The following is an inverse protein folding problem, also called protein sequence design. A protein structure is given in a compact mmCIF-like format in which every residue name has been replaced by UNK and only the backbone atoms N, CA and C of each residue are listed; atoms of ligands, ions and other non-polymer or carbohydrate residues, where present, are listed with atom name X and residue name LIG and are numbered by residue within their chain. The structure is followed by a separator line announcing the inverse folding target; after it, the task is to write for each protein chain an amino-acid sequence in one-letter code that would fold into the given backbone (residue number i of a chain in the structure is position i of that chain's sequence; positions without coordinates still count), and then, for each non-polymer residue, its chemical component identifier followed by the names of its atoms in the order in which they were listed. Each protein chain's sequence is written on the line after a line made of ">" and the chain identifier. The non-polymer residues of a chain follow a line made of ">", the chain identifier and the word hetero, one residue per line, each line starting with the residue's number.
data_IF_812764760771
#
_entry.id   IF_812764760771
#
_cell.length_a   1.000
_cell.length_b   1.000
_cell.length_c   1.000
_cell.angle_alpha   90.00
_cell.angle_beta   90.00
_cell.angle_gamma   90.00
#
_symmetry.space_group_name_H-M   'P 1'
#
loop_
_entity.id
_entity.type
_entity.pdbx_description
1 polymer ?
#
# COMPACT_ATOMS: atom_id res chain seq x y z
N UNK A 1 -58.91 16.22 -44.60
CA UNK A 1 -58.23 16.87 -43.79
C UNK A 1 -56.79 15.67 -43.71
N UNK A 2 -55.79 15.28 -44.68
CA UNK A 2 -55.00 14.69 -44.75
C UNK A 2 -53.89 15.76 -44.42
N UNK A 3 -52.85 15.72 -43.19
CA UNK A 3 -51.39 15.81 -43.46
C UNK A 3 -50.31 14.76 -42.99
N UNK A 4 -49.88 14.22 -43.65
CA UNK A 4 -48.31 13.26 -43.85
C UNK A 4 -47.09 14.02 -44.45
N UNK A 5 -46.57 14.43 -43.77
CA UNK A 5 -45.05 14.95 -44.65
C UNK A 5 -44.07 14.77 -43.57
N UNK A 6 -42.89 14.47 -43.68
CA UNK A 6 -42.14 14.07 -44.60
C UNK A 6 -40.76 14.18 -44.13
N UNK A 7 -39.96 12.33 -44.54
CA UNK A 7 -39.09 12.23 -43.76
C UNK A 7 -37.92 12.55 -44.54
N UNK A 8 -36.79 13.37 -43.92
CA UNK A 8 -35.59 14.18 -44.44
C UNK A 8 -34.39 13.23 -44.62
N UNK A 9 -34.08 12.28 -45.62
CA UNK A 9 -33.12 11.92 -45.61
C UNK A 9 -31.94 13.03 -45.37
N UNK A 10 -31.07 12.27 -45.06
CA UNK A 10 -29.65 13.30 -44.86
C UNK A 10 -28.80 11.72 -45.21
N UNK A 11 -28.03 11.56 -46.10
CA UNK A 11 -27.24 10.68 -46.84
C UNK A 11 -25.38 11.14 -45.97
N UNK A 12 -25.16 10.03 -45.40
CA UNK A 12 -23.73 9.75 -45.54
C UNK A 12 -23.20 8.17 -45.64
N UNK A 13 -21.86 8.62 -46.40
CA UNK A 13 -21.70 7.11 -47.06
C UNK A 13 -21.23 6.00 -46.18
N UNK A 14 -21.92 5.04 -46.71
CA UNK A 14 -21.10 3.20 -46.40
C UNK A 14 -19.66 3.58 -46.47
N UNK A 15 -19.39 2.69 -45.94
CA UNK A 15 -17.40 2.51 -45.66
C UNK A 15 -17.47 0.86 -44.91
N UNK A 16 -17.43 -0.37 -46.22
CA UNK A 16 -17.64 -1.79 -45.74
C UNK A 16 -16.04 -2.24 -45.42
N UNK A 17 -16.32 -2.83 -45.16
CA UNK A 17 -15.36 -4.20 -44.60
C UNK A 17 -13.53 -3.73 -44.42
N UNK A 18 -13.64 -4.28 -42.93
CA UNK A 18 -11.87 -5.06 -42.42
C UNK A 18 -11.84 -5.94 -41.30
N UNK A 19 -12.30 -6.80 -41.30
CA UNK A 19 -11.84 -7.84 -40.30
C UNK A 19 -10.93 -8.18 -39.61
N UNK A 20 -10.90 -8.30 -38.29
CA UNK A 20 -9.31 -8.84 -37.68
C UNK A 20 -9.14 -8.34 -36.28
N UNK A 21 -9.53 -9.06 -35.19
CA UNK A 21 -8.80 -9.12 -34.01
C UNK A 21 -8.59 -7.76 -33.31
N UNK A 22 -9.78 -7.98 -31.96
CA UNK A 22 -9.79 -7.16 -30.65
C UNK A 22 -8.36 -7.92 -30.07
N UNK A 23 -7.56 -6.89 -29.84
CA UNK A 23 -6.60 -6.69 -28.78
C UNK A 23 -6.97 -6.26 -27.45
N UNK A 24 -6.76 -7.96 -27.13
CA UNK A 24 -6.75 -7.72 -25.59
C UNK A 24 -5.44 -7.53 -25.38
N UNK A 25 -5.30 -6.39 -23.62
CA UNK A 25 -4.42 -6.22 -22.98
C UNK A 25 -4.12 -7.35 -22.98
N UNK A 26 -2.42 -7.87 -23.52
CA UNK A 26 -1.68 -8.57 -22.73
C UNK A 26 -1.30 -8.60 -21.76
N UNK A 27 -2.04 -10.32 -21.24
CA UNK A 27 -1.93 -10.99 -19.41
C UNK A 27 -0.03 -10.50 -19.50
N UNK A 28 0.86 -10.02 -19.20
CA UNK A 28 1.60 -10.06 -18.54
C UNK A 28 1.93 -10.93 -17.52
N UNK A 29 2.65 -12.17 -18.28
CA UNK A 29 2.51 -13.23 -17.58
C UNK A 29 3.88 -13.31 -16.57
N UNK A 30 3.38 -14.07 -15.02
CA UNK A 30 4.66 -13.41 -14.29
C UNK A 30 5.94 -14.17 -14.35
N UNK A 31 5.92 -15.34 -15.84
CA UNK A 31 6.97 -15.67 -15.82
C UNK A 31 8.22 -14.70 -16.72
N UNK A 32 7.77 -13.54 -17.35
CA UNK A 32 8.33 -12.47 -17.87
C UNK A 32 9.44 -11.56 -16.62
N UNK A 33 9.11 -11.95 -15.85
CA UNK A 33 10.04 -10.70 -14.96
C UNK A 33 11.23 -11.57 -14.41
N UNK A 34 12.58 -11.22 -15.07
CA UNK A 34 13.70 -11.58 -15.10
C UNK A 34 13.88 -11.41 -13.17
N UNK A 35 14.16 -12.66 -12.89
CA UNK A 35 14.76 -12.61 -11.57
C UNK A 35 16.33 -11.09 -11.18
N UNK A 36 16.21 -10.33 -10.64
CA UNK A 36 17.55 -9.89 -10.40
C UNK A 36 18.11 -10.53 -9.56
N UNK A 37 19.14 -10.91 -10.69
CA UNK A 37 20.29 -11.12 -9.82
C UNK A 37 21.50 -10.35 -8.91
N UNK A 38 21.72 -10.22 -7.84
CA UNK A 38 22.30 -9.81 -6.65
C UNK A 38 23.53 -8.98 -7.15
N UNK A 39 23.19 -7.73 -7.35
CA UNK A 39 24.09 -6.81 -7.80
C UNK A 39 23.84 -5.98 -6.80
N UNK A 40 25.54 -5.71 -5.64
CA UNK A 40 25.35 -5.24 -5.05
C UNK A 40 25.68 -4.00 -5.47
N UNK A 41 25.00 -2.50 -5.83
CA UNK A 41 25.45 -1.49 -5.98
C UNK A 41 26.01 -1.05 -4.73
N UNK A 42 26.91 0.19 -4.45
CA UNK A 42 26.66 0.91 -2.96
C UNK A 42 25.70 1.99 -3.29
N UNK A 43 24.59 1.86 -2.48
CA UNK A 43 23.73 2.97 -2.15
C UNK A 43 24.16 3.65 -1.55
N UNK A 44 24.22 4.74 -1.83
CA UNK A 44 24.45 6.29 -1.00
C UNK A 44 23.83 6.01 0.50
N UNK A 45 24.85 6.05 1.38
CA UNK A 45 24.66 5.75 2.84
C UNK A 45 23.14 5.90 3.26
N UNK A 46 22.64 5.09 3.14
CA UNK A 46 21.40 4.28 3.78
C UNK A 46 21.74 4.73 5.39
N UNK A 47 21.54 5.81 6.22
CA UNK A 47 21.34 5.76 7.18
C UNK A 47 20.99 4.77 8.06
N UNK A 48 21.85 3.92 8.46
CA UNK A 48 21.89 2.82 9.18
C UNK A 48 21.29 2.83 10.61
N UNK A 49 20.22 2.26 10.87
CA UNK A 49 19.32 2.23 11.95
C UNK A 49 19.87 1.36 12.98
N UNK A 50 20.18 2.58 14.00
CA UNK A 50 20.60 1.07 15.16
C UNK A 50 19.36 1.04 15.73
N UNK A 51 19.21 0.05 16.44
CA UNK A 51 18.66 -0.73 17.29
C UNK A 51 17.88 0.40 18.78
N UNK A 52 16.80 0.31 18.49
CA UNK A 52 16.58 0.98 19.89
C UNK A 52 16.51 2.99 19.67
N UNK A 53 17.32 2.88 19.03
CA UNK A 53 17.45 4.70 18.32
C UNK A 53 16.56 5.16 17.28
N UNK A 54 15.89 6.00 17.70
CA UNK A 54 15.05 6.89 16.61
C UNK A 54 16.37 7.57 15.48
N UNK A 55 15.74 7.10 14.57
CA UNK A 55 16.75 7.19 13.04
C UNK A 55 15.69 8.35 12.00
N UNK A 56 16.40 9.03 11.59
CA UNK A 56 15.48 9.89 10.84
C UNK A 56 16.46 10.11 9.47
N UNK A 57 15.88 11.02 8.31
CA UNK A 57 15.95 11.18 6.97
C UNK A 57 17.11 12.20 7.44
N UNK A 58 18.56 12.61 6.41
CA UNK A 58 19.20 13.17 6.99
C UNK A 58 18.32 15.03 6.59
N UNK A 59 18.88 15.72 6.80
CA UNK A 59 18.19 17.29 6.65
C UNK A 59 19.01 17.14 5.15
N UNK A 60 18.43 18.71 4.65
CA UNK A 60 19.39 19.18 3.71
C UNK A 60 19.35 20.83 3.94
N UNK A 61 20.04 21.43 2.96
CA UNK A 61 19.84 22.91 3.14
C UNK A 61 18.80 23.48 2.61
N UNK A 62 18.46 24.94 2.78
CA UNK A 62 17.23 25.36 2.35
C UNK A 62 17.11 25.32 0.77
N UNK A 63 16.18 25.09 0.10
CA UNK A 63 15.94 24.52 -1.34
C UNK A 63 16.98 23.74 -1.88
N UNK A 64 17.11 22.57 -0.52
CA UNK A 64 17.76 21.71 -1.20
C UNK A 64 17.85 20.24 -0.55
N UNK A 65 16.30 20.35 -0.55
CA UNK A 65 16.41 18.96 0.47
C UNK A 65 16.34 17.39 -0.31
N UNK A 66 16.55 16.75 0.22
CA UNK A 66 16.82 15.70 -0.63
C UNK A 66 15.06 15.17 -0.43
N UNK A 67 14.25 15.12 -1.86
CA UNK A 67 13.48 14.59 -2.46
C UNK A 67 12.89 13.03 -1.88
N UNK A 68 13.70 12.10 -1.82
CA UNK A 68 13.80 10.97 -1.35
C UNK A 68 14.39 10.29 0.16
N UNK A 69 14.44 9.49 0.77
CA UNK A 69 14.80 9.13 2.29
C UNK A 69 14.45 7.77 2.42
N UNK A 70 15.79 7.21 2.54
CA UNK A 70 15.73 5.31 2.80
C UNK A 70 16.67 5.27 4.23
N UNK A 71 15.76 4.72 4.70
CA UNK A 71 16.14 4.29 6.18
C UNK A 71 16.59 2.94 6.37
N UNK A 72 17.28 1.99 6.61
CA UNK A 72 17.58 0.71 7.03
C UNK A 72 18.22 0.55 7.89
N UNK A 73 17.74 -0.89 8.63
CA UNK A 73 18.27 -1.25 10.13
C UNK A 73 19.42 -2.79 9.76
N UNK A 74 19.59 -2.88 8.22
CA UNK A 74 20.07 -3.88 7.89
C UNK A 74 19.16 -5.36 8.34
N UNK A 75 19.84 -6.20 9.32
CA UNK A 75 19.56 -7.12 10.30
C UNK A 75 19.05 -6.73 11.59
N UNK A 76 19.16 -5.88 12.30
CA UNK A 76 18.84 -5.18 13.28
C UNK A 76 17.33 -5.43 13.72
N UNK A 77 16.96 -5.60 14.72
CA UNK A 77 15.36 -5.89 15.54
C UNK A 77 15.28 -4.04 16.05
N UNK A 78 14.66 -4.17 16.37
CA UNK A 78 14.10 -3.13 17.39
C UNK A 78 14.31 -1.78 17.23
N UNK A 79 14.52 -1.56 15.74
CA UNK A 79 14.57 0.12 14.93
C UNK A 79 13.49 0.99 15.02
N UNK A 80 13.89 2.52 14.88
CA UNK A 80 12.93 3.07 15.03
C UNK A 80 12.91 4.35 14.15
N UNK A 81 12.66 3.92 12.48
CA UNK A 81 12.61 4.76 11.61
C UNK A 81 11.72 5.59 11.17
N UNK A 82 11.89 6.75 11.16
CA UNK A 82 10.71 7.98 11.14
C UNK A 82 11.56 8.78 9.54
N UNK A 83 10.39 9.00 8.84
CA UNK A 83 10.56 9.86 7.71
C UNK A 83 9.64 10.73 7.81
N UNK A 84 9.89 11.76 7.76
CA UNK A 84 9.05 13.08 7.47
C UNK A 84 8.98 14.34 6.54
N UNK A 85 8.87 14.50 5.81
CA UNK A 85 8.72 15.73 4.71
C UNK A 85 9.26 15.35 3.55
N UNK A 86 9.27 14.80 2.83
CA UNK A 86 9.83 13.58 1.91
C UNK A 86 8.50 13.43 0.61
N UNK A 87 9.32 13.18 -0.45
CA UNK A 87 8.40 13.02 -1.72
C UNK A 87 8.18 11.44 -1.44
N UNK A 88 9.34 11.33 -1.04
CA UNK A 88 9.48 9.21 -0.77
C UNK A 88 10.00 9.03 0.33
N UNK A 89 9.30 7.75 0.83
CA UNK A 89 10.14 7.62 1.84
C UNK A 89 10.05 6.21 2.11
N UNK A 90 11.35 5.52 1.85
CA UNK A 90 11.49 3.91 1.85
C UNK A 90 11.82 3.50 3.45
N UNK A 91 11.41 2.80 4.41
CA UNK A 91 11.79 1.99 5.52
C UNK A 91 12.00 0.59 5.47
N UNK A 92 13.44 0.21 6.07
CA UNK A 92 13.41 -1.82 5.85
C UNK A 92 13.61 -2.24 7.36
N UNK A 93 13.27 -3.19 7.61
CA UNK A 93 13.51 -3.28 9.14
C UNK A 93 13.59 -5.11 9.12
N UNK A 94 14.57 -5.85 9.96
CA UNK A 94 14.00 -7.61 10.11
C UNK A 94 13.19 -7.43 11.25
N UNK A 95 12.76 -6.87 12.05
CA UNK A 95 11.33 -7.61 13.03
C UNK A 95 10.99 -6.03 14.03
N UNK A 96 10.53 -6.20 14.60
CA UNK A 96 10.34 -5.57 16.10
C UNK A 96 10.35 -3.94 15.74
N UNK A 97 10.21 -3.34 14.38
CA UNK A 97 10.27 -2.14 14.48
C UNK A 97 9.58 -1.25 14.89
N UNK A 98 9.97 -0.10 15.20
CA UNK A 98 8.69 1.24 15.57
C UNK A 98 8.97 2.20 14.13
N UNK A 99 8.31 2.00 12.97
CA UNK A 99 8.29 2.68 11.88
C UNK A 99 7.28 3.61 11.63
N UNK A 100 7.97 5.42 11.50
CA UNK A 100 6.53 6.43 11.17
C UNK A 100 7.43 6.72 9.87
N UNK A 101 5.94 7.10 9.19
CA UNK A 101 6.33 7.79 8.09
C UNK A 101 5.07 8.85 8.20
N UNK A 102 5.61 10.46 8.02
CA UNK A 102 4.63 12.00 7.73
C UNK A 102 4.64 12.62 6.91
N UNK A 103 3.48 13.35 6.75
CA UNK A 103 3.64 14.20 5.47
C UNK A 103 4.56 14.18 4.12
N UNK A 104 4.68 12.78 3.79
CA UNK A 104 5.10 12.32 2.22
C UNK A 104 4.05 11.95 1.38
N UNK A 105 4.71 11.95 0.39
CA UNK A 105 3.61 11.79 -1.03
C UNK A 105 3.27 10.00 -1.30
N UNK A 106 4.81 9.38 -1.13
CA UNK A 106 4.60 8.00 -0.55
C UNK A 106 5.58 7.49 0.27
N UNK A 107 5.11 6.44 1.15
CA UNK A 107 5.44 5.77 2.20
C UNK A 107 5.87 4.34 1.96
N UNK A 108 6.54 3.66 1.57
CA UNK A 108 7.05 2.12 1.69
C UNK A 108 7.83 1.39 2.23
N UNK A 109 7.39 0.76 3.38
CA UNK A 109 7.89 -0.18 4.68
C UNK A 109 8.08 -1.47 4.51
N UNK A 110 8.99 -1.94 4.59
CA UNK A 110 9.17 -3.19 4.50
C UNK A 110 9.87 -3.86 6.00
N UNK A 111 8.53 -4.68 6.67
CA UNK A 111 9.31 -5.22 7.57
C UNK A 111 9.00 -6.86 7.24
N UNK A 112 10.04 -7.85 8.51
CA UNK A 112 9.54 -8.99 8.90
C UNK A 112 8.50 -9.00 9.86
N UNK A 113 8.57 -9.73 11.21
CA UNK A 113 7.49 -9.77 11.99
C UNK A 113 7.15 -8.55 13.26
N UNK A 114 6.56 -8.43 13.85
CA UNK A 114 6.38 -7.53 15.32
C UNK A 114 6.60 -6.23 14.75
N UNK A 115 6.36 -5.51 13.84
CA UNK A 115 6.49 -4.25 13.66
C UNK A 115 4.73 -3.52 13.78
N UNK A 116 5.05 -2.44 14.32
CA UNK A 116 4.56 -0.94 14.94
C UNK A 116 4.66 0.10 13.52
N UNK A 117 3.75 0.05 12.47
CA UNK A 117 3.72 1.08 11.00
C UNK A 117 2.53 1.66 11.39
N UNK A 118 3.15 3.17 11.58
CA UNK A 118 2.79 4.51 11.64
C UNK A 118 2.94 4.89 10.58
N UNK A 119 1.76 5.55 9.84
CA UNK A 119 1.58 6.19 8.72
C UNK A 119 0.70 7.53 8.46
N UNK A 120 1.05 8.76 8.77
CA UNK A 120 0.26 9.88 8.97
C UNK A 120 0.84 11.04 7.74
N UNK A 121 -0.75 11.67 7.62
CA UNK A 121 -0.72 12.91 6.52
C UNK A 121 -0.01 12.47 4.74
N UNK A 122 -0.41 11.69 4.56
CA UNK A 122 0.66 11.24 3.35
C UNK A 122 -0.61 10.78 1.93
N UNK A 123 -0.10 10.95 1.44
CA UNK A 123 -1.21 10.43 -0.13
C UNK A 123 -1.61 9.11 -0.27
N UNK A 124 0.01 8.49 -0.42
CA UNK A 124 -0.14 7.38 -0.78
C UNK A 124 0.69 5.97 0.67
N UNK A 125 0.40 5.12 1.49
CA UNK A 125 1.15 4.55 2.33
C UNK A 125 1.28 2.91 1.81
N UNK A 126 1.80 2.51 1.75
CA UNK A 126 2.18 0.80 1.67
C UNK A 126 2.71 0.39 2.69
N UNK A 127 2.85 -0.93 2.74
CA UNK A 127 3.64 -1.41 3.95
C UNK A 127 3.78 -3.32 3.00
N UNK A 128 4.47 -3.69 3.61
CA UNK A 128 4.61 -5.13 3.84
C UNK A 128 5.15 -5.69 5.11
N UNK A 129 4.25 -6.46 5.42
CA UNK A 129 4.87 -6.94 7.06
C UNK A 129 4.36 -8.51 6.99
N UNK A 130 5.80 -8.60 8.21
CA UNK A 130 5.10 -10.23 8.25
C UNK A 130 3.88 -10.68 9.36
N UNK A 131 3.90 -11.56 10.21
CA UNK A 131 3.20 -12.08 11.68
C UNK A 131 3.05 -11.09 12.21
N UNK A 132 2.19 -10.99 12.88
CA UNK A 132 1.73 -9.33 14.31
C UNK A 132 2.25 -8.30 13.92
N UNK A 133 1.92 -7.87 12.80
CA UNK A 133 2.38 -6.47 12.96
C UNK A 133 0.61 -5.57 13.26
N UNK A 134 0.84 -4.51 13.29
CA UNK A 134 -0.16 -3.19 13.97
C UNK A 134 0.37 -2.50 12.95
N UNK A 135 -0.55 -1.98 12.11
CA UNK A 135 -0.48 -1.00 11.20
C UNK A 135 -1.54 -0.04 11.04
N UNK A 136 -0.78 0.70 11.57
CA UNK A 136 -1.99 2.23 11.79
C UNK A 136 -1.56 3.75 9.98
N UNK A 137 -2.82 3.80 9.97
CA UNK A 137 -2.66 5.00 8.62
C UNK A 137 -4.06 5.89 9.04
N UNK A 138 -3.67 6.85 9.03
CA UNK A 138 -4.36 8.07 9.50
C UNK A 138 -4.06 9.31 8.81
N UNK A 139 -5.19 9.67 8.40
CA UNK A 139 -5.22 11.02 7.10
C UNK A 139 -4.17 10.59 6.07
N UNK A 140 -4.60 9.52 5.34
CA UNK A 140 -3.85 9.37 4.15
C UNK A 140 -4.88 9.08 3.24
N UNK A 141 -4.55 9.31 1.50
CA UNK A 141 -5.17 9.32 0.43
C UNK A 141 -5.03 7.86 0.08
N UNK A 142 -4.43 7.24 0.39
CA UNK A 142 -4.43 5.75 -0.15
C UNK A 142 -3.91 4.82 1.28
N UNK A 143 -4.30 3.49 2.04
CA UNK A 143 -3.60 2.78 2.34
C UNK A 143 -3.47 1.42 1.66
N UNK A 144 -2.78 0.47 1.85
CA UNK A 144 -2.13 -0.43 0.96
C UNK A 144 -1.02 -1.24 1.85
N UNK A 145 -1.71 -1.96 2.99
CA UNK A 145 -0.57 -3.08 3.51
C UNK A 145 -1.02 -4.39 3.02
N UNK A 146 0.25 -5.03 3.02
CA UNK A 146 0.15 -6.57 3.25
C UNK A 146 0.67 -7.01 4.34
N UNK A 147 -0.24 -7.73 5.39
CA UNK A 147 0.40 -8.31 6.26
C UNK A 147 0.24 -10.02 6.48
N UNK A 148 1.22 -10.14 7.47
CA UNK A 148 0.64 -11.84 8.15
C UNK A 148 -0.38 -11.94 9.01
N UNK A 149 0.02 -13.55 9.65
CA UNK A 149 -1.16 -13.83 10.52
C UNK A 149 -0.87 -13.05 11.81
N UNK A 150 -1.73 -13.47 12.82
CA UNK A 150 -2.24 -12.41 13.97
C UNK A 150 -1.60 -11.03 13.62
N UNK A 151 -2.23 -9.96 12.57
CA UNK A 151 -1.68 -9.11 12.49
C UNK A 151 -2.63 -7.96 12.61
N UNK A 152 -3.09 -6.83 12.98
CA UNK A 152 -4.24 -5.35 13.34
C UNK A 152 -3.77 -4.56 12.39
N UNK A 153 -4.81 -4.25 11.47
CA UNK A 153 -5.03 -2.98 10.54
C UNK A 153 -5.53 -1.42 11.08
N UNK A 154 -5.18 -0.94 11.32
CA UNK A 154 -6.13 0.50 11.28
C UNK A 154 -6.25 1.50 10.51
N UNK A 155 -7.70 1.65 10.07
CA UNK A 155 -7.55 2.82 9.17
C UNK A 155 -8.11 4.12 9.27
N UNK A 156 -7.62 5.25 9.25
CA UNK A 156 -9.14 6.29 10.50
C UNK A 156 -8.72 7.97 9.27
N UNK A 157 -9.37 8.43 8.69
CA UNK A 157 -9.61 9.31 7.62
C UNK A 157 -9.18 9.31 6.67
N UNK A 158 -9.42 8.42 5.75
CA UNK A 158 -8.58 7.71 4.59
C UNK A 158 -9.32 7.54 3.11
N UNK A 159 -9.11 7.78 2.39
CA UNK A 159 -9.30 8.16 1.24
C UNK A 159 -10.28 6.75 0.71
N UNK A 160 -8.99 5.17 1.19
CA UNK A 160 -9.41 3.66 0.55
C UNK A 160 -8.32 2.95 1.63
N UNK A 161 -8.97 1.96 2.16
CA UNK A 161 -7.78 1.52 2.92
C UNK A 161 -7.98 -0.08 2.19
N UNK A 162 -6.55 -0.58 1.58
CA UNK A 162 -7.14 -2.07 0.37
C UNK A 162 -6.07 -2.87 1.38
N UNK A 163 -6.51 -3.74 2.22
CA UNK A 163 -5.95 -4.88 2.94
C UNK A 163 -5.67 -6.41 2.36
N UNK A 164 -4.41 -6.32 2.37
CA UNK A 164 -4.47 -7.68 2.05
C UNK A 164 -3.65 -8.26 3.00
N UNK A 165 -4.31 -9.79 3.45
CA UNK A 165 -4.32 -10.68 4.50
C UNK A 165 -3.48 -12.30 3.84
N UNK A 166 -2.44 -12.42 4.64
CA UNK A 166 -1.87 -13.72 4.13
C UNK A 166 -1.83 -14.80 5.23
N UNK A 167 -2.48 -13.94 6.02
CA UNK A 167 -2.75 -14.81 7.20
C UNK A 167 -3.92 -14.58 8.35
N UNK A 168 -4.14 -14.54 8.96
CA UNK A 168 -5.66 -14.28 10.19
C UNK A 168 -5.55 -12.74 10.80
N UNK A 169 -6.01 -11.91 10.31
CA UNK A 169 -5.82 -10.53 10.45
C UNK A 169 -7.16 -9.74 11.12
N UNK A 170 -7.09 -8.38 11.80
CA UNK A 170 -8.34 -7.84 12.25
C UNK A 170 -7.99 -6.38 11.35
N UNK A 171 -9.06 -6.12 10.85
CA UNK A 171 -9.24 -4.27 10.13
C UNK A 171 -10.30 -3.79 10.85
N UNK A 172 -9.89 -2.21 11.26
CA UNK A 172 -10.44 -1.67 11.43
C UNK A 172 -10.87 -0.58 10.47
N UNK A 173 -12.00 0.16 10.08
CA UNK A 173 -11.66 1.02 9.06
C UNK A 173 -12.92 1.98 9.54
N UNK A 174 -12.27 3.09 10.01
CA UNK A 174 -13.15 4.87 10.83
C UNK A 174 -13.10 5.62 9.47
N UNK A 175 -14.11 6.31 9.14
CA UNK A 175 -14.32 7.41 8.01
C UNK A 175 -13.46 7.21 6.82
N UNK A 176 -13.48 6.31 6.44
CA UNK A 176 -13.14 5.92 4.83
C UNK A 176 -14.01 5.84 3.65
N UNK A 177 -13.29 6.23 2.62
CA UNK A 177 -14.13 6.33 0.98
C UNK A 177 -14.27 5.02 1.03
N UNK A 178 -13.32 3.83 1.02
CA UNK A 178 -13.48 2.40 0.74
C UNK A 178 -12.83 1.34 2.06
N UNK A 179 -13.05 0.41 2.40
CA UNK A 179 -12.80 -0.55 3.38
C UNK A 179 -12.67 -1.97 2.52
N UNK A 180 -11.48 -2.09 1.67
CA UNK A 180 -11.35 -3.72 1.08
C UNK A 180 -10.57 -4.29 1.65
N UNK A 181 -10.89 -5.69 2.30
CA UNK A 181 -10.27 -6.64 2.62
C UNK A 181 -10.17 -7.96 2.03
N UNK A 182 -8.77 -8.69 1.34
CA UNK A 182 -8.31 -9.69 1.00
C UNK A 182 -7.89 -10.37 1.53
N UNK A 183 -8.44 -12.09 1.67
CA UNK A 183 -8.36 -12.94 2.30
C UNK A 183 -7.14 -14.12 1.74
N UNK A 184 -5.97 -13.67 1.47
CA UNK A 184 -5.43 -14.83 0.54
C UNK A 184 -5.41 -16.15 1.10
N UNK A 185 -6.24 -16.84 -0.11
CA UNK A 185 -6.50 -18.37 0.29
C UNK A 185 -7.65 -18.49 1.42
N UNK A 186 -8.05 -17.94 1.84
CA UNK A 186 -9.43 -18.25 3.29
C UNK A 186 -10.53 -17.83 2.93
N UNK A 187 -11.03 -17.43 1.64
CA UNK A 187 -12.32 -17.23 1.33
C UNK A 187 -12.44 -15.14 1.52
N UNK A 188 -13.85 -14.97 1.27
CA UNK A 188 -13.84 -13.50 1.44
C UNK A 188 -13.85 -13.49 3.17
N UNK A 189 -13.43 -11.94 3.76
CA UNK A 189 -13.44 -11.35 4.66
C UNK A 189 -14.80 -11.54 5.82
N UNK A 190 -14.97 -11.95 6.79
CA UNK A 190 -15.79 -12.04 7.63
C UNK A 190 -15.74 -10.47 8.50
N UNK A 191 -17.39 -10.25 8.87
CA UNK A 191 -17.53 -9.16 9.63
C UNK A 191 -17.56 -9.58 11.56
N UNK A 192 -16.87 -9.13 12.58
CA UNK A 192 -16.91 -9.41 13.88
C UNK A 192 -17.70 -8.76 14.28
N UNK A 193 -18.20 -9.15 15.49
CA UNK A 193 -19.37 -8.31 16.24
C UNK A 193 -18.76 -7.20 16.33
N UNK A 194 -17.61 -6.39 17.00
CA UNK A 194 -16.90 -4.94 16.92
C UNK A 194 -17.33 -4.46 15.77
N UNK A 195 -17.91 -4.92 14.44
CA UNK A 195 -17.73 -4.23 13.43
C UNK A 195 -16.63 -4.30 12.65
N UNK A 196 -15.44 -4.89 12.80
CA UNK A 196 -14.25 -5.02 11.89
C UNK A 196 -14.10 -5.85 11.01
N UNK A 197 -13.72 -6.33 10.19
CA UNK A 197 -13.19 -7.45 9.06
C UNK A 197 -12.06 -8.08 9.27
N UNK A 198 -12.01 -9.23 8.88
CA UNK A 198 -11.28 -10.16 9.42
C UNK A 198 -11.01 -11.69 9.03
N UNK A 199 -9.71 -11.84 8.46
CA UNK A 199 -9.39 -12.98 8.17
C UNK A 199 -9.44 -14.34 8.98
N UNK A 200 -9.35 -15.22 8.82
CA UNK A 200 -9.10 -16.68 9.73
C UNK A 200 -9.76 -16.42 11.04
N UNK A 201 -8.87 -16.80 12.21
CA UNK A 201 -9.49 -16.22 13.16
C UNK A 201 -9.03 -14.74 14.07
N UNK A 202 -8.92 -13.91 12.89
CA UNK A 202 -9.07 -12.33 13.57
C UNK A 202 -9.77 -11.77 14.23
N UNK A 203 -10.92 -11.72 14.29
CA UNK A 203 -12.54 -11.48 15.10
C UNK A 203 -11.65 -11.99 16.67
N UNK A 204 -11.09 -12.81 16.72
CA UNK A 204 -10.53 -12.91 18.13
C UNK A 204 -9.33 -12.52 18.55
N UNK A 205 -8.60 -11.20 17.72
CA UNK A 205 -7.33 -10.60 17.93
C UNK A 205 -8.19 -9.71 18.73
N UNK A 206 -7.39 -8.83 19.41
CA UNK A 206 -7.35 -7.85 19.93
C UNK A 206 -7.53 -6.21 19.06
N UNK A 207 -8.23 -5.13 19.66
CA UNK A 207 -9.03 -4.33 18.89
C UNK A 207 -7.95 -3.37 18.50
#
# INVERSE_FOLDING_TARGET
>A
FCVGLGAVLLLWPSRDKGAGDSGAPTSVSLKDIPRASSSSVPVADAAGCQPGVPCTCPGGTPGNVPKTCQLTCGEASGCKPSCSDRDVCESRCAGDCQSSCARSKACDTRCADGCDIECRNAETCQATCGAGCSYACEDVGKCVPVVGDRSVVKCNRVGGCEVTCSGSCAVSCSRTGSCKVECQGQGPAKRCGDGRRACGDGCSLPP
#
